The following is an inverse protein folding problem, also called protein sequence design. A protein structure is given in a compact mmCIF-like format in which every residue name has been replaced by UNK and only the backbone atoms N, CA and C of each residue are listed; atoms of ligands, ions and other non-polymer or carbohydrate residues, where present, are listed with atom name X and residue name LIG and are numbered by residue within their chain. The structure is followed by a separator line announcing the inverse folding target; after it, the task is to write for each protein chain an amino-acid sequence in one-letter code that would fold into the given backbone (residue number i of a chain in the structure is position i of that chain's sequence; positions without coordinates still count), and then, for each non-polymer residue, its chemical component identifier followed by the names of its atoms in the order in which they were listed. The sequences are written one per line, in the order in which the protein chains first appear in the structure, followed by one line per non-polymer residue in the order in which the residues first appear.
data_IF_123795493277
#
_entry.id   IF_123795493277
#
_cell.length_a   1.000
_cell.length_b   1.000
_cell.length_c   1.000
_cell.angle_alpha   90.00
_cell.angle_beta   90.00
_cell.angle_gamma   90.00
#
_symmetry.space_group_name_H-M   'P 1'
#
loop_
_entity.id
_entity.type
_entity.pdbx_description
1 polymer ?
#
# COMPACT_ATOMS: atom_id res chain seq x y z
N UNK A 1 -11.11 -9.03 10.10
CA UNK A 1 -11.23 -10.09 8.68
C UNK A 1 -11.47 -11.82 9.27
N UNK A 2 -10.70 -12.38 9.84
CA UNK A 2 -10.79 -13.77 10.52
C UNK A 2 -12.28 -14.22 11.18
N UNK A 3 -12.70 -12.97 11.73
CA UNK A 3 -14.05 -12.95 12.28
C UNK A 3 -14.84 -12.64 11.25
N UNK A 4 -14.98 -12.47 9.62
CA UNK A 4 -15.79 -12.50 8.92
C UNK A 4 -15.37 -13.49 7.67
N UNK A 5 -15.04 -14.88 8.48
CA UNK A 5 -14.80 -15.48 7.47
C UNK A 5 -13.98 -15.78 5.86
N UNK A 6 -12.85 -15.01 6.29
CA UNK A 6 -11.76 -14.66 5.77
C UNK A 6 -10.70 -16.16 6.52
N UNK A 7 -9.61 -16.31 5.11
CA UNK A 7 -8.51 -16.74 5.99
C UNK A 7 -7.40 -15.62 6.07
N UNK A 8 -6.62 -15.41 6.95
CA UNK A 8 -6.00 -13.91 7.24
C UNK A 8 -4.65 -14.56 7.16
N UNK A 9 -3.32 -13.80 6.46
CA UNK A 9 -2.16 -14.12 6.38
C UNK A 9 -1.68 -12.50 7.21
N UNK A 10 -1.22 -12.18 8.15
CA UNK A 10 -0.50 -10.42 8.37
C UNK A 10 0.82 -11.15 8.41
N UNK A 11 1.42 -10.47 7.84
CA UNK A 11 3.32 -10.46 7.88
C UNK A 11 4.10 -9.40 8.05
N UNK A 12 5.07 -9.50 8.57
CA UNK A 12 6.12 -8.49 9.36
C UNK A 12 7.34 -8.85 7.83
N UNK A 13 7.15 -7.89 7.20
CA UNK A 13 8.11 -7.26 5.91
C UNK A 13 9.72 -7.08 6.70
N UNK A 14 10.40 -7.23 5.62
CA UNK A 14 11.93 -6.91 6.37
C UNK A 14 11.28 -5.40 6.75
N UNK A 15 12.61 -5.16 8.26
CA UNK A 15 12.58 -3.71 8.77
C UNK A 15 11.28 -3.60 9.71
N UNK A 16 10.33 -4.58 10.10
CA UNK A 16 9.30 -4.16 10.84
C UNK A 16 8.99 -5.43 11.90
N UNK A 17 8.79 -5.24 12.70
CA UNK A 17 7.77 -6.43 13.73
C UNK A 17 9.41 -7.02 14.11
N UNK A 18 9.33 -8.47 14.12
CA UNK A 18 10.21 -9.04 14.55
C UNK A 18 11.45 -9.20 13.37
N UNK A 19 10.99 -8.50 12.58
CA UNK A 19 12.25 -8.68 11.24
C UNK A 19 13.05 -7.54 10.96
N UNK A 20 13.15 -7.05 12.42
CA UNK A 20 14.01 -5.48 12.61
C UNK A 20 15.46 -6.14 12.27
N UNK A 21 16.49 -5.01 11.94
CA UNK A 21 17.65 -5.56 11.46
C UNK A 21 18.72 -5.08 12.20
N UNK A 22 18.23 -3.79 13.40
CA UNK A 22 19.29 -2.81 13.50
C UNK A 22 18.97 -2.87 15.33
N UNK A 23 18.33 -4.31 16.12
CA UNK A 23 18.38 -4.42 17.31
C UNK A 23 19.13 -4.12 18.37
N UNK A 24 20.85 -3.86 17.80
CA UNK A 24 22.14 -4.43 18.56
C UNK A 24 22.59 -2.82 19.03
N UNK A 25 21.59 -1.54 18.07
CA UNK A 25 22.07 -0.01 18.11
C UNK A 25 21.30 0.37 18.40
N UNK A 26 21.02 0.66 19.80
CA UNK A 26 20.14 1.65 20.80
C UNK A 26 19.74 3.11 20.46
N UNK A 27 20.98 3.50 19.57
CA UNK A 27 20.28 4.60 18.62
C UNK A 27 19.55 4.88 17.53
N UNK A 28 19.08 3.52 17.43
CA UNK A 28 17.92 3.25 16.48
C UNK A 28 16.71 2.76 16.62
N UNK A 29 16.53 2.74 18.02
CA UNK A 29 15.22 2.52 18.66
C UNK A 29 14.01 2.82 17.58
N UNK A 30 13.35 2.10 17.49
CA UNK A 30 11.91 2.52 17.49
C UNK A 30 10.84 3.29 16.31
N UNK A 31 11.98 3.13 15.43
CA UNK A 31 11.11 3.54 13.95
C UNK A 31 11.51 2.73 12.78
N UNK A 32 10.20 1.88 12.24
CA UNK A 32 10.59 1.08 10.83
C UNK A 32 10.76 2.50 10.09
N UNK A 33 10.07 3.52 9.62
CA UNK A 33 10.93 4.70 8.62
C UNK A 33 12.64 4.89 9.00
N UNK A 34 12.72 4.71 10.14
CA UNK A 34 14.53 5.25 10.03
C UNK A 34 15.18 3.74 9.54
N UNK A 35 14.47 2.88 9.48
CA UNK A 35 15.22 1.46 9.25
C UNK A 35 15.29 1.35 8.14
N UNK A 36 13.80 1.61 7.68
CA UNK A 36 13.87 1.53 6.10
C UNK A 36 14.75 2.55 5.20
N UNK A 37 15.23 3.81 5.88
CA UNK A 37 15.97 4.88 5.23
C UNK A 37 17.41 4.48 5.60
N UNK A 38 17.67 3.69 6.57
CA UNK A 38 19.06 3.13 6.52
C UNK A 38 19.11 1.93 5.97
N UNK A 39 18.47 0.95 5.47
CA UNK A 39 18.96 -0.19 4.69
C UNK A 39 18.82 0.31 3.19
N UNK A 40 17.76 1.52 3.11
CA UNK A 40 17.54 1.08 1.46
C UNK A 40 17.98 1.51 1.05
N UNK A 41 18.98 3.02 1.85
CA UNK A 41 20.03 3.91 0.95
C UNK A 41 21.38 2.32 1.36
N UNK A 42 21.62 1.64 1.69
CA UNK A 42 22.52 0.49 1.35
C UNK A 42 22.20 -0.29 0.32
N UNK A 43 20.62 -0.44 -0.07
CA UNK A 43 20.19 -1.56 -1.05
C UNK A 43 20.17 -0.58 -2.49
N UNK A 44 20.45 0.75 -2.29
CA UNK A 44 20.41 1.17 -3.61
C UNK A 44 22.22 1.46 -4.08
N UNK A 45 22.61 0.94 -3.48
CA UNK A 45 24.27 1.14 -3.20
C UNK A 45 24.57 -0.66 -4.88
N UNK A 46 23.59 -1.14 -4.14
CA UNK A 46 23.44 -2.53 -4.86
C UNK A 46 22.74 -2.58 -6.28
N UNK A 47 21.76 -1.93 -6.59
CA UNK A 47 20.93 -1.83 -7.59
C UNK A 47 19.73 -2.39 -7.39
N UNK A 48 19.19 -2.86 -5.76
CA UNK A 48 18.18 -2.90 -5.19
C UNK A 48 17.18 -1.73 -4.46
N UNK A 49 16.12 -2.10 -4.25
CA UNK A 49 15.26 -0.99 -3.36
C UNK A 49 14.61 -1.30 -2.28
N UNK A 50 14.23 -0.77 -1.54
CA UNK A 50 13.31 -1.13 -0.06
C UNK A 50 12.05 -1.72 -0.32
N UNK A 51 11.12 -0.79 -0.90
CA UNK A 51 10.06 -1.08 -1.79
C UNK A 51 10.03 -2.55 -2.40
N UNK A 52 11.32 -2.80 -3.24
CA UNK A 52 11.25 -4.17 -3.92
C UNK A 52 11.33 -4.91 -2.98
N UNK A 53 12.14 -5.44 -2.14
CA UNK A 53 12.42 -6.61 -1.15
C UNK A 53 10.75 -6.78 -0.20
N UNK A 54 10.75 -5.59 0.35
CA UNK A 54 9.14 -5.79 0.44
C UNK A 54 8.01 -6.12 0.31
N UNK A 55 7.31 -5.77 -0.72
CA UNK A 55 6.74 -6.11 -2.38
C UNK A 55 7.02 -7.68 -2.19
N UNK A 56 8.26 -8.26 -2.56
CA UNK A 56 9.05 -9.73 -2.88
C UNK A 56 8.17 -10.60 -1.58
N UNK A 57 8.65 -9.43 -0.43
CA UNK A 57 8.14 -9.90 0.95
C UNK A 57 6.29 -10.60 0.87
N UNK A 58 6.27 -9.62 0.35
CA UNK A 58 4.66 -10.11 0.31
C UNK A 58 3.80 -11.10 -0.77
N UNK A 59 4.52 -11.10 -2.04
CA UNK A 59 4.36 -11.85 -3.09
C UNK A 59 4.54 -13.68 -2.44
N UNK A 60 5.86 -13.43 -2.06
CA UNK A 60 6.39 -14.80 -1.12
C UNK A 60 4.95 -15.51 0.38
N UNK A 61 4.46 -14.18 0.41
CA UNK A 61 3.56 -14.54 1.77
C UNK A 61 2.30 -14.71 0.85
N UNK A 62 1.86 -14.15 -0.53
CA UNK A 62 1.16 -14.74 -0.66
C UNK A 62 1.44 -16.22 -1.88
N UNK A 63 2.30 -16.61 -2.04
CA UNK A 63 2.81 -18.36 -2.34
C UNK A 63 2.39 -18.59 -1.43
N UNK A 64 2.39 -18.69 -0.01
CA UNK A 64 2.29 -19.26 1.43
C UNK A 64 0.57 -19.85 1.67
N UNK A 65 -0.08 -18.40 1.54
CA UNK A 65 -1.45 -18.15 1.53
C UNK A 65 -1.86 -19.52 1.05
N UNK A 66 -1.93 -18.84 -0.42
CA UNK A 66 -2.21 -19.19 -2.01
C UNK A 66 -1.77 -21.03 -1.87
N UNK A 67 -1.07 -21.30 -1.08
CA UNK A 67 -0.79 -22.89 -0.69
C UNK A 67 -1.15 -24.07 -0.01
N UNK A 68 -2.24 -22.78 0.61
CA UNK A 68 -3.34 -23.35 1.67
C UNK A 68 -4.52 -24.21 1.44
N UNK A 69 -4.68 -25.90 1.88
CA UNK A 69 -5.91 -26.26 1.77
C UNK A 69 -7.80 -25.52 1.63
N UNK A 70 -7.52 -24.60 3.03
CA UNK A 70 -8.77 -23.59 3.15
C UNK A 70 -8.74 -22.51 2.56
N UNK A 71 -7.57 -22.38 1.25
CA UNK A 71 -7.83 -20.84 0.99
C UNK A 71 -9.18 -21.08 -0.60
N UNK A 72 -9.57 -19.82 -0.56
CA UNK A 72 -10.36 -19.57 -1.78
C UNK A 72 -9.23 -18.87 -2.77
N UNK A 73 -8.66 -19.66 -3.81
CA UNK A 73 -7.36 -18.54 -4.50
C UNK A 73 -8.19 -18.03 -5.70
N UNK A 74 -9.98 -17.99 -5.78
CA UNK A 74 -10.26 -17.48 -6.91
C UNK A 74 -10.73 -15.86 -6.31
N UNK A 75 -10.40 -15.77 -4.80
CA UNK A 75 -10.91 -14.47 -3.78
C UNK A 75 -10.32 -14.07 -3.07
N UNK A 76 -9.25 -13.29 -3.92
CA UNK A 76 -7.81 -12.93 -2.79
C UNK A 76 -7.93 -11.19 -2.88
N UNK A 77 -7.74 -10.58 -1.58
CA UNK A 77 -7.55 -9.56 -1.43
C UNK A 77 -6.29 -8.82 -0.61
N UNK A 78 -6.02 -7.99 -0.87
CA UNK A 78 -4.55 -7.32 -0.28
C UNK A 78 -4.95 -5.80 0.48
N UNK A 79 -4.86 -5.53 1.37
CA UNK A 79 -5.31 -4.44 2.52
C UNK A 79 -4.16 -3.89 3.31
N UNK A 80 -4.16 -3.13 3.55
CA UNK A 80 -2.93 -2.43 4.74
C UNK A 80 -2.99 -0.59 4.76
N UNK A 81 -2.73 -0.87 5.92
CA UNK A 81 -2.05 0.64 6.50
C UNK A 81 -1.34 1.62 6.49
N UNK A 82 -0.83 3.07 5.68
CA UNK A 82 0.32 3.28 5.75
C UNK A 82 1.49 2.90 5.09
N UNK A 83 2.60 2.33 5.59
CA UNK A 83 3.39 1.57 4.81
C UNK A 83 2.81 0.02 4.77
N UNK A 84 1.90 -0.53 5.08
CA UNK A 84 1.02 -1.19 4.43
C UNK A 84 0.25 -0.85 3.36
N UNK A 85 -0.70 0.67 3.37
CA UNK A 85 -0.93 1.21 2.44
C UNK A 85 -0.03 1.16 0.77
N UNK A 86 1.27 1.18 1.15
CA UNK A 86 2.19 1.23 0.35
C UNK A 86 2.57 0.14 -0.37
N UNK A 87 2.24 -0.75 0.60
CA UNK A 87 2.85 -2.24 -0.18
C UNK A 87 1.30 -3.10 -0.90
N UNK A 88 0.53 -2.35 -0.29
CA UNK A 88 -0.96 -2.92 -0.83
C UNK A 88 -0.74 -2.24 -2.63
N UNK A 89 -0.14 -1.04 -2.60
CA UNK A 89 -0.17 0.01 -4.10
C UNK A 89 0.75 -0.62 -4.92
N UNK A 90 1.84 -1.41 -4.55
CA UNK A 90 2.93 -1.84 -4.94
C UNK A 90 2.69 -3.25 -5.54
N UNK A 91 2.08 -3.82 -4.48
CA UNK A 91 1.99 -5.13 -4.88
C UNK A 91 0.93 -5.93 -5.89
N UNK A 92 -0.37 -4.86 -5.11
CA UNK A 92 -1.64 -4.70 -6.23
C UNK A 92 -1.38 -4.94 -7.93
N UNK A 93 0.09 -3.25 -8.55
CA UNK A 93 0.12 -3.39 -9.54
C UNK A 93 1.35 -4.37 -10.12
N UNK A 94 1.67 -5.27 -8.94
CA UNK A 94 2.82 -6.52 -9.61
C UNK A 94 2.13 -8.05 -9.79
N UNK A 95 0.93 -8.19 -9.10
CA UNK A 95 0.74 -9.57 -8.35
C UNK A 95 -0.51 -9.64 -9.18
N UNK A 96 -0.40 -10.75 -9.94
CA UNK A 96 -1.83 -10.76 -10.84
C UNK A 96 -2.45 -11.60 -10.05
N UNK A 97 -2.43 -12.88 -9.55
CA UNK A 97 -3.64 -13.37 -8.71
C UNK A 97 -4.60 -12.39 -7.40
N UNK A 98 -3.90 -11.38 -7.22
CA UNK A 98 -4.73 -10.49 -6.63
C UNK A 98 -6.34 -9.78 -7.17
N UNK A 99 -7.12 -10.54 -6.61
CA UNK A 99 -8.78 -9.75 -7.45
C UNK A 99 -9.55 -8.98 -6.97
N UNK A 100 -8.27 -8.27 -5.75
CA UNK A 100 -9.07 -6.87 -5.34
C UNK A 100 -7.94 -6.25 -4.45
N UNK A 101 -8.14 -4.74 -3.76
CA UNK A 101 -6.69 -4.26 -3.21
C UNK A 101 -7.83 -2.98 -2.55
N UNK A 102 -7.25 -3.05 -0.87
CA UNK A 102 -7.82 -1.85 -0.55
C UNK A 102 -6.00 -0.87 0.69
N UNK A 103 -5.73 -0.10 -0.57
CA UNK A 103 -4.60 0.84 0.09
C UNK A 103 -5.17 1.60 1.31
N UNK A 104 -5.12 1.61 2.34
CA UNK A 104 -5.21 2.72 3.01
C UNK A 104 -3.95 3.69 3.78
N UNK A 105 -4.59 5.02 3.90
CA UNK A 105 -3.27 6.30 4.31
C UNK A 105 -2.20 5.98 4.21
N UNK A 106 -2.18 6.10 2.29
CA UNK A 106 -0.60 6.43 1.54
C UNK A 106 -1.01 6.79 0.53
N UNK A 107 -2.44 6.89 -0.68
CA UNK A 107 -2.42 7.30 -1.57
C UNK A 107 -2.63 8.55 -1.52
N UNK A 108 -2.06 9.76 -2.15
CA UNK A 108 -1.95 11.30 -2.12
C UNK A 108 -1.21 11.26 -3.78
N UNK A 109 -0.80 12.41 -4.11
CA UNK A 109 -0.16 13.06 -5.25
C UNK A 109 1.42 13.40 -4.31
N UNK A 110 2.19 12.97 -5.27
CA UNK A 110 3.40 13.67 -4.86
C UNK A 110 3.85 14.84 -4.40
N UNK A 111 3.21 15.93 -5.35
CA UNK A 111 3.00 17.58 -4.86
C UNK A 111 2.69 17.29 -3.77
N UNK A 112 1.55 17.40 -2.62
CA UNK A 112 0.77 17.28 -1.53
C UNK A 112 1.42 16.57 -0.74
N UNK A 113 2.56 15.59 -1.06
CA UNK A 113 2.86 14.52 -0.12
C UNK A 113 4.45 15.71 0.26
N UNK A 114 5.24 16.66 -0.59
CA UNK A 114 5.85 17.28 -0.49
C UNK A 114 5.33 18.47 -0.15
N UNK A 115 4.54 19.00 0.07
CA UNK A 115 3.79 19.98 0.32
C UNK A 115 3.77 20.21 1.97
N UNK A 116 3.08 19.03 2.40
CA UNK A 116 3.72 18.77 3.59
C UNK A 116 4.70 18.35 4.43
N UNK A 117 6.07 18.28 3.93
CA UNK A 117 7.38 18.53 4.25
C UNK A 117 7.18 17.11 5.11
N UNK A 118 6.27 16.01 4.50
CA UNK A 118 6.30 14.45 4.41
C UNK A 118 7.30 13.60 3.83
N UNK A 119 8.52 13.47 4.03
CA UNK A 119 9.21 12.54 3.13
C UNK A 119 8.56 11.69 3.09
N UNK A 120 8.60 11.16 1.85
CA UNK A 120 8.81 9.25 1.90
C UNK A 120 9.44 9.20 1.76
N UNK A 121 9.51 7.29 2.98
CA UNK A 121 10.64 7.11 2.83
C UNK A 121 11.22 5.91 1.71
N UNK A 122 12.30 5.23 1.90
CA UNK A 122 13.01 4.73 0.79
C UNK A 122 11.96 3.43 0.22
N UNK A 123 11.20 3.07 1.34
CA UNK A 123 10.17 1.83 0.93
C UNK A 123 8.94 2.49 0.05
N UNK A 124 8.59 4.16 0.27
CA UNK A 124 7.21 4.39 -0.28
C UNK A 124 7.40 5.18 -1.72
N UNK A 125 8.85 5.61 -1.83
CA UNK A 125 9.50 6.12 -3.45
C UNK A 125 10.64 5.69 -4.01
N UNK A 126 10.38 4.59 -4.85
CA UNK A 126 11.41 3.80 -5.20
C UNK A 126 12.11 4.71 -6.28
N UNK A 127 13.22 4.49 -6.14
CA UNK A 127 14.19 5.79 -7.33
C UNK A 127 13.70 5.76 -8.55
N UNK A 128 13.99 6.85 -8.65
CA UNK A 128 13.27 7.05 -10.31
C UNK A 128 11.89 7.12 -10.62
N UNK A 129 10.55 7.08 -9.74
CA UNK A 129 9.93 7.00 -9.68
C UNK A 129 9.32 8.60 -10.62
N UNK A 130 9.61 9.55 -9.67
CA UNK A 130 9.58 11.13 -10.35
C UNK A 130 10.57 11.41 -11.75
N UNK A 131 11.73 10.82 -11.77
CA UNK A 131 11.90 11.26 -12.96
C UNK A 131 11.17 10.64 -13.77
N UNK A 132 10.40 9.21 -13.65
CA UNK A 132 9.97 8.77 -15.19
C UNK A 132 8.41 9.15 -14.79
N UNK A 133 8.22 10.09 -14.69
CA UNK A 133 7.04 11.11 -14.30
C UNK A 133 5.70 10.24 -13.80
N UNK A 134 6.07 9.19 -13.24
CA UNK A 134 5.19 8.44 -12.36
C UNK A 134 4.39 8.84 -11.05
N UNK A 135 3.10 8.91 -11.28
CA UNK A 135 2.31 9.52 -9.65
C UNK A 135 2.01 8.20 -9.15
N UNK A 136 1.37 8.14 -7.35
CA UNK A 136 0.61 7.39 -7.16
C UNK A 136 -0.12 6.14 -7.58
N UNK A 137 -1.34 7.06 -8.30
CA UNK A 137 -2.15 6.69 -9.11
C UNK A 137 -1.96 6.13 -10.54
N UNK A 138 -0.60 5.82 -11.08
CA UNK A 138 -0.12 5.28 -11.83
C UNK A 138 0.03 3.61 -11.58
N UNK A 139 0.46 3.35 -10.25
CA UNK A 139 0.61 2.27 -9.74
C UNK A 139 -1.16 1.69 -9.93
N UNK A 140 -2.03 2.07 -9.66
CA UNK A 140 -3.50 1.75 -9.28
C UNK A 140 -3.82 1.66 -10.41
N UNK A 141 -3.58 2.60 -11.41
CA UNK A 141 -3.66 2.33 -13.31
C UNK A 141 -3.63 0.62 -13.83
N UNK A 142 -2.43 0.98 -13.35
CA UNK A 142 -1.54 -0.92 -13.56
C UNK A 142 -2.44 -1.80 -13.64
N UNK A 143 -3.86 -2.18 -13.19
CA UNK A 143 -4.45 -3.39 -12.39
C UNK A 143 -5.93 -2.80 -12.84
N UNK A 144 -6.22 -1.90 -13.51
CA UNK A 144 -7.49 -1.23 -13.50
C UNK A 144 -7.87 -2.18 -14.70
N UNK A 145 -9.28 -2.90 -14.87
CA UNK A 145 -10.46 -2.70 -14.18
C UNK A 145 -10.77 -3.75 -12.54
N UNK A 146 -9.58 -4.09 -12.20
CA UNK A 146 -9.75 -4.81 -10.95
C UNK A 146 -10.50 -3.95 -9.29
N UNK A 147 -11.29 -4.33 -8.69
CA UNK A 147 -12.00 -4.11 -8.27
C UNK A 147 -10.88 -3.27 -6.96
N UNK A 148 -11.02 -1.73 -6.60
CA UNK A 148 -9.86 -1.12 -5.52
C UNK A 148 -11.04 0.03 -4.54
N UNK A 149 -10.71 -0.18 -3.70
CA UNK A 149 -11.15 1.23 -2.46
C UNK A 149 -10.14 1.72 -2.12
N UNK A 150 -10.01 2.87 -2.41
CA UNK A 150 -8.85 3.67 -1.93
C UNK A 150 -9.56 4.44 -0.31
N UNK A 151 -8.68 4.18 0.20
CA UNK A 151 -8.88 5.11 1.69
C UNK A 151 -7.99 5.52 2.56
N UNK A 152 -8.82 7.02 2.93
CA UNK A 152 -7.84 8.22 3.73
C UNK A 152 -8.29 8.59 5.16
N UNK A 153 -7.99 9.20 5.49
CA UNK A 153 -8.58 10.09 6.70
C UNK A 153 -8.32 11.44 6.48
N UNK A 154 -9.01 12.33 6.80
CA UNK A 154 -10.02 13.78 7.00
C UNK A 154 -8.54 14.56 7.70
N UNK A 155 -7.79 13.87 8.32
CA UNK A 155 -6.76 14.71 9.30
C UNK A 155 -5.31 14.11 9.33
N UNK A 156 -4.77 13.09 8.11
CA UNK A 156 -4.21 12.45 7.67
C UNK A 156 -3.08 13.09 7.06
N UNK A 157 -1.72 12.86 7.46
CA UNK A 157 -0.43 13.47 7.06
C UNK A 157 -0.08 13.36 5.64
N UNK A 158 -1.01 12.18 4.61
CA UNK A 158 -1.11 11.70 3.80
C UNK A 158 -2.27 12.57 2.79
N UNK A 159 -2.17 13.71 2.52
CA UNK A 159 -3.21 14.97 2.32
C UNK A 159 -4.58 14.44 1.79
N UNK A 160 -5.30 14.51 1.98
CA UNK A 160 -6.48 13.79 1.63
C UNK A 160 -7.37 14.58 0.64
N UNK A 161 -6.98 16.17 0.10
CA UNK A 161 -7.03 16.69 -1.18
C UNK A 161 -6.12 15.79 -2.53
N UNK A 162 -4.72 15.13 -2.32
CA UNK A 162 -3.96 14.40 -3.23
C UNK A 162 -4.72 13.29 -3.24
N UNK A 163 -5.04 12.66 -2.27
CA UNK A 163 -6.01 11.61 -2.20
C UNK A 163 -6.94 11.29 -3.54
N UNK A 164 -7.95 12.64 -3.19
CA UNK A 164 -9.44 13.03 -3.69
C UNK A 164 -8.82 12.53 -5.26
N UNK A 165 -7.36 13.57 -5.65
CA UNK A 165 -7.46 14.32 -6.98
C UNK A 165 -6.57 13.06 -7.53
N UNK A 166 -6.12 11.76 -6.98
CA UNK A 166 -5.42 10.67 -7.62
C UNK A 166 -6.91 10.30 -8.06
N UNK A 167 -7.56 9.64 -6.76
CA UNK A 167 -8.80 9.11 -7.49
C UNK A 167 -9.54 9.21 -8.35
N UNK A 168 -9.71 10.24 -8.56
CA UNK A 168 -10.65 11.63 -9.85
C UNK A 168 -9.67 10.75 -10.62
N UNK A 169 -8.54 10.48 -11.42
CA UNK A 169 -7.76 10.38 -12.63
C UNK A 169 -7.56 8.80 -12.96
N UNK A 170 -7.61 7.84 -11.41
CA UNK A 170 -7.78 6.83 -11.63
C UNK A 170 -8.79 6.64 -12.04
N UNK A 171 -10.21 6.66 -11.52
CA UNK A 171 -11.41 6.77 -12.16
C UNK A 171 -11.71 6.83 -13.42
N UNK A 172 -10.90 7.85 -13.81
CA UNK A 172 -11.33 8.15 -15.24
C UNK A 172 -10.11 7.04 -16.46
N UNK A 173 -9.92 6.65 -15.76
CA UNK A 173 -9.38 5.70 -16.54
C UNK A 173 -10.26 4.28 -16.32
N UNK A 174 -10.86 3.82 -15.07
CA UNK A 174 -12.01 2.83 -15.26
C UNK A 174 -13.27 3.04 -16.07
N UNK A 175 -13.05 4.21 -15.93
CA UNK A 175 -14.91 4.74 -16.54
C UNK A 175 -14.44 4.51 -18.47
N UNK A 176 -13.08 4.64 -18.82
CA UNK A 176 -13.10 4.51 -20.06
C UNK A 176 -12.91 2.72 -20.04
N UNK A 177 -12.44 2.12 -19.46
CA UNK A 177 -12.87 0.76 -19.53
C UNK A 177 -14.08 0.09 -18.75
N UNK A 178 -15.31 1.04 -19.21
CA UNK A 178 -16.48 0.35 -18.47
C UNK A 178 -16.49 -0.37 -17.46
N UNK A 179 -15.63 0.83 -16.28
CA UNK A 179 -15.63 -0.34 -15.20
C UNK A 179 -16.01 0.30 -13.82
N UNK A 180 -16.50 1.75 -13.77
CA UNK A 180 -16.28 2.71 -13.01
C UNK A 180 -16.63 2.59 -11.81
N UNK A 181 -18.09 1.28 -11.46
CA UNK A 181 -18.39 0.91 -10.45
C UNK A 181 -17.67 -0.23 -9.73
N UNK A 182 -16.31 -0.33 -10.11
CA UNK A 182 -15.41 -0.81 -9.44
C UNK A 182 -13.91 -0.58 -8.57
N UNK A 183 -14.01 0.63 -8.73
CA UNK A 183 -13.46 1.66 -7.88
C UNK A 183 -13.80 2.56 -7.21
N UNK A 184 -14.08 2.89 -5.93
CA UNK A 184 -14.36 3.63 -4.70
C UNK A 184 -13.39 4.26 -4.08
N UNK A 185 -13.60 5.61 -3.48
CA UNK A 185 -13.43 6.41 -2.62
C UNK A 185 -14.06 6.00 -1.00
N UNK A 186 -13.22 6.26 0.03
CA UNK A 186 -13.70 6.20 1.44
C UNK A 186 -12.31 7.22 2.14
N UNK A 187 -13.02 8.82 2.75
CA UNK A 187 -12.29 9.17 3.75
C UNK A 187 -13.03 9.41 5.18
N UNK A 188 -12.38 8.65 5.43
CA UNK A 188 -12.77 8.51 7.38
C UNK A 188 -12.97 9.93 8.17
N UNK A 189 -13.15 10.12 9.18
CA UNK A 189 -13.10 11.14 10.29
C UNK A 189 -11.99 10.92 10.98
N UNK A 190 -10.89 11.11 10.97
CA UNK A 190 -10.10 11.23 11.98
C UNK A 190 -8.36 11.15 11.47
N UNK A 191 -7.37 11.06 12.40
CA UNK A 191 -6.02 10.60 12.05
C UNK A 191 -5.50 9.65 11.50
N UNK A 192 -4.34 9.80 11.00
CA UNK A 192 -3.67 8.53 10.34
C UNK A 192 -4.08 7.36 10.92
N UNK A 193 -4.66 6.13 9.74
CA UNK A 193 -5.00 5.21 10.79
C UNK A 193 -5.37 4.19 10.24
N UNK A 194 -5.92 3.20 10.74
CA UNK A 194 -6.72 2.27 9.77
C UNK A 194 -8.31 2.32 10.33
N UNK A 195 -9.23 2.95 10.41
CA UNK A 195 -10.33 3.71 11.35
C UNK A 195 -11.06 2.36 11.30
N UNK A 196 -12.65 2.90 11.40
CA UNK A 196 -13.45 1.62 11.58
C UNK A 196 -14.17 1.80 10.18
N UNK A 197 -14.24 3.14 9.70
CA UNK A 197 -14.73 3.67 8.70
C UNK A 197 -14.12 3.13 7.29
N UNK A 198 -13.17 2.94 7.26
CA UNK A 198 -12.32 2.05 6.28
C UNK A 198 -11.82 0.95 6.49
N UNK A 199 -12.19 0.14 7.76
CA UNK A 199 -11.77 -1.15 7.33
C UNK A 199 -13.94 -1.40 7.11
N UNK A 200 -15.34 -1.07 7.35
CA UNK A 200 -16.08 -1.51 7.23
C UNK A 200 -16.33 -1.18 5.44
N UNK A 201 -15.60 -0.25 4.34
CA UNK A 201 -15.53 0.30 3.23
C UNK A 201 -14.22 -0.78 2.51
N UNK A 202 -13.87 -1.42 2.94
CA UNK A 202 -12.46 -2.59 2.30
C UNK A 202 -13.87 -3.84 2.78
N UNK A 203 -14.81 -4.27 3.84
CA UNK A 203 -15.44 -5.42 4.14
C UNK A 203 -16.52 -5.32 3.46
N UNK A 204 -16.93 -4.05 2.30
CA UNK A 204 -18.01 -3.98 1.47
C UNK A 204 -17.66 -4.09 0.42
N UNK A 205 -16.05 -4.42 -0.04
CA UNK A 205 -15.47 -4.54 -1.96
C UNK A 205 -15.10 -6.09 -1.46
N UNK A 206 -14.45 -6.73 -0.40
CA UNK A 206 -14.20 -8.23 0.33
C UNK A 206 -14.87 -8.94 0.14
#
# INVERSE_FOLDING_TARGET
LAMKGYAVLAIDPVSQGERLQFLDFPEFKGSCCWEHNVMGKQLLLTGETMGAWRAWDAVRGLDYLLSRPEVDTTRVGLTGNSGGGTMTTFVNALEDRLTMAAPSCYITTWVHNVENELPADSEQMPPGTLAAGLEMGDFLIARAPRPLVVLGQSNDFFDPRGTRETYEEVRKVYRLLGAEDSIRLTIGHGDHGYSKENREAMYSLF
#
